data_IF_815720442084
#
_entry.id   IF_815720442084
#
_cell.length_a   1.000
_cell.length_b   1.000
_cell.length_c   1.000
_cell.angle_alpha   90.00
_cell.angle_beta   90.00
_cell.angle_gamma   90.00
#
_symmetry.space_group_name_H-M   'P 1'
#
loop_
_entity.id
_entity.type
_entity.pdbx_description
1 polymer ?
#
# COMPACT_ATOMS: atom_id res chain seq x y z
N UNK A 1 21.43 -42.16 22.36
CA UNK A 1 20.15 -42.04 21.47
C UNK A 1 20.15 -42.16 20.41
N UNK A 2 19.02 -42.70 19.63
CA UNK A 2 19.47 -42.77 18.02
C UNK A 2 17.89 -42.25 17.99
N UNK A 3 18.32 -41.15 16.09
CA UNK A 3 17.25 -40.34 15.85
C UNK A 3 16.78 -41.21 15.08
N UNK A 4 15.34 -41.85 14.80
CA UNK A 4 14.38 -42.27 13.73
C UNK A 4 14.43 -40.98 12.59
N UNK A 5 14.75 -41.51 11.40
CA UNK A 5 15.01 -40.28 10.48
C UNK A 5 13.55 -41.02 9.45
N UNK A 6 12.14 -40.10 9.90
CA UNK A 6 10.94 -40.46 8.85
C UNK A 6 10.74 -40.04 7.64
N UNK A 7 11.08 -41.06 6.66
CA UNK A 7 11.01 -40.68 5.32
C UNK A 7 9.76 -41.20 5.01
N UNK A 8 9.66 -39.60 4.51
CA UNK A 8 7.87 -39.54 3.57
C UNK A 8 8.23 -39.98 2.11
N UNK A 9 7.43 -40.83 1.98
CA UNK A 9 7.09 -41.43 0.86
C UNK A 9 6.35 -40.56 -0.01
N UNK A 10 6.94 -39.82 -1.37
CA UNK A 10 6.04 -39.48 -2.44
C UNK A 10 5.50 -40.64 -3.17
N UNK A 11 3.79 -40.50 -3.08
CA UNK A 11 3.29 -41.19 -3.63
C UNK A 11 2.85 -40.43 -5.22
N UNK A 12 3.31 -40.78 -6.24
CA UNK A 12 3.05 -40.64 -7.43
C UNK A 12 1.72 -40.88 -7.99
N UNK A 13 0.44 -40.09 -8.34
CA UNK A 13 -0.33 -40.75 -9.03
C UNK A 13 -0.28 -40.90 -10.51
N UNK A 14 -0.39 -41.75 -10.92
CA UNK A 14 -0.33 -42.55 -12.42
C UNK A 14 -1.33 -43.28 -12.38
N UNK A 15 -3.14 -43.02 -13.23
CA UNK A 15 -3.22 -43.44 -14.05
C UNK A 15 -4.75 -42.70 -14.24
N UNK A 16 -4.71 -42.55 -15.94
CA UNK A 16 -6.20 -41.93 -16.43
C UNK A 16 -6.67 -43.03 -16.80
N UNK A 17 -8.48 -43.02 -16.82
CA UNK A 17 -8.82 -44.01 -17.68
C UNK A 17 -10.36 -43.47 -17.71
N UNK A 18 -10.48 -43.44 -18.77
CA UNK A 18 -12.02 -43.36 -19.38
C UNK A 18 -12.63 -41.74 -20.18
N UNK A 19 -12.63 -41.60 -21.60
CA UNK A 19 -13.05 -40.80 -22.04
C UNK A 19 -14.75 -40.35 -21.27
N UNK A 20 -14.74 -38.75 -21.01
CA UNK A 20 -16.22 -37.94 -20.74
C UNK A 20 -16.40 -37.76 -21.74
N UNK A 21 -18.22 -38.46 -22.70
CA UNK A 21 -18.52 -37.82 -23.44
C UNK A 21 -19.60 -36.05 -23.29
N UNK A 22 -18.97 -35.66 -24.20
CA UNK A 22 -19.26 -34.48 -24.70
C UNK A 22 -21.09 -34.35 -24.94
N UNK A 23 -21.80 -35.25 -23.73
CA UNK A 23 -23.31 -35.31 -24.38
C UNK A 23 -24.07 -34.16 -23.08
N UNK A 24 -24.54 -33.05 -23.39
CA UNK A 24 -24.87 -32.30 -23.25
C UNK A 24 -26.26 -32.91 -22.84
N UNK A 25 -26.82 -32.21 -21.72
CA UNK A 25 -28.31 -32.59 -21.56
C UNK A 25 -28.27 -31.27 -19.83
N UNK A 26 -29.09 -30.42 -20.34
CA UNK A 26 -30.00 -29.79 -19.55
C UNK A 26 -30.88 -30.75 -18.44
N UNK A 27 -30.15 -30.85 -17.38
CA UNK A 27 -30.90 -31.51 -16.22
C UNK A 27 -31.24 -30.51 -15.19
N UNK A 28 -32.56 -30.61 -15.15
CA UNK A 28 -32.97 -29.13 -14.29
C UNK A 28 -32.46 -29.28 -12.61
N UNK A 29 -31.66 -28.43 -12.82
CA UNK A 29 -31.79 -28.04 -10.98
C UNK A 29 -32.12 -29.37 -9.94
N UNK A 30 -31.94 -30.45 -10.27
CA UNK A 30 -32.65 -31.56 -8.78
C UNK A 30 -31.61 -30.35 -7.76
N UNK A 31 -32.70 -30.22 -6.60
CA UNK A 31 -32.36 -29.36 -5.46
C UNK A 31 -30.96 -29.75 -4.68
N UNK A 32 -30.14 -28.99 -5.02
CA UNK A 32 -28.61 -29.39 -4.80
C UNK A 32 -28.54 -29.33 -2.90
N UNK A 33 -28.86 -30.16 -2.30
CA UNK A 33 -28.87 -30.45 -0.53
C UNK A 33 -27.38 -29.67 -0.05
N UNK A 34 -27.14 -28.28 0.16
CA UNK A 34 -26.12 -27.39 0.12
C UNK A 34 -26.43 -27.14 1.33
N UNK A 35 -24.95 -27.72 2.54
CA UNK A 35 -24.54 -27.11 3.43
C UNK A 35 -23.93 -25.77 3.47
N UNK A 36 -23.41 -25.55 4.78
CA UNK A 36 -22.77 -23.83 4.90
C UNK A 36 -21.93 -23.32 4.16
N UNK A 37 -21.05 -24.08 3.23
CA UNK A 37 -20.16 -24.34 2.52
C UNK A 37 -20.50 -23.78 1.03
N UNK A 38 -21.75 -24.42 0.78
CA UNK A 38 -22.59 -23.68 -0.59
C UNK A 38 -23.30 -22.84 -0.50
N UNK A 39 -23.05 -21.76 0.50
CA UNK A 39 -24.53 -20.84 0.26
C UNK A 39 -23.53 -19.73 -0.21
N UNK A 40 -22.64 -19.18 -0.72
CA UNK A 40 -21.86 -18.20 -1.55
C UNK A 40 -22.09 -18.32 -2.77
N UNK A 41 -21.97 -19.96 -3.63
CA UNK A 41 -22.42 -20.16 -4.43
C UNK A 41 -23.92 -20.00 -5.26
N UNK A 42 -24.78 -20.35 -3.77
CA UNK A 42 -26.41 -20.03 -4.53
C UNK A 42 -26.41 -18.33 -4.14
N UNK A 43 -25.97 -17.90 -3.91
CA UNK A 43 -26.06 -16.22 -3.36
C UNK A 43 -25.60 -15.83 -5.06
N UNK A 44 -24.65 -16.12 -4.88
CA UNK A 44 -24.04 -15.84 -6.71
C UNK A 44 -24.97 -16.04 -8.08
N UNK A 45 -26.19 -16.49 -7.97
CA UNK A 45 -27.04 -16.61 -8.79
C UNK A 45 -28.07 -16.39 -9.29
N UNK A 46 -28.47 -15.72 -7.52
CA UNK A 46 -29.65 -14.67 -7.60
C UNK A 46 -30.30 -13.44 -8.39
N UNK A 47 -31.35 -12.81 -8.86
CA UNK A 47 -31.60 -12.20 -9.40
C UNK A 47 -31.69 -10.67 -8.07
N UNK A 48 -30.45 -10.21 -8.28
CA UNK A 48 -30.42 -9.09 -6.94
C UNK A 48 -31.27 -7.99 -7.83
N UNK A 49 -31.65 -6.94 -6.77
CA UNK A 49 -32.19 -5.68 -7.05
C UNK A 49 -31.72 -4.94 -7.78
N UNK A 50 -31.81 -4.42 -8.84
CA UNK A 50 -30.54 -3.12 -9.66
C UNK A 50 -31.44 -1.83 -9.51
N UNK A 51 -32.84 -1.71 -8.23
CA UNK A 51 -32.69 -0.19 -8.37
C UNK A 51 -31.59 0.74 -7.71
N UNK A 52 -31.96 2.05 -7.94
CA UNK A 52 -30.89 2.95 -7.27
C UNK A 52 -31.04 2.75 -5.90
N UNK A 53 -29.71 2.64 -5.09
CA UNK A 53 -29.57 2.51 -3.71
C UNK A 53 -30.29 3.16 -2.93
N UNK A 54 -30.55 3.34 -1.83
CA UNK A 54 -31.13 4.13 -1.03
C UNK A 54 -29.86 4.35 0.05
N UNK A 55 -29.53 5.47 0.85
CA UNK A 55 -28.82 5.19 1.61
C UNK A 55 -29.20 4.60 3.03
N UNK A 56 -28.28 4.06 3.89
CA UNK A 56 -28.38 3.21 5.41
C UNK A 56 -28.44 2.31 5.60
N UNK A 57 -26.56 2.24 4.74
CA UNK A 57 -25.68 0.86 5.15
C UNK A 57 -24.75 1.88 6.30
N UNK A 58 -24.28 0.86 7.58
CA UNK A 58 -23.40 1.10 8.55
C UNK A 58 -22.32 0.54 7.93
N UNK A 59 -20.86 0.97 7.44
CA UNK A 59 -19.84 0.27 6.90
C UNK A 59 -18.38 0.41 8.48
N UNK A 60 -18.08 -0.33 8.55
CA UNK A 60 -16.79 -0.76 9.69
C UNK A 60 -15.86 -1.45 9.52
N UNK A 61 -15.16 -2.14 11.00
CA UNK A 61 -14.36 -3.47 11.19
C UNK A 61 -14.71 -4.07 12.16
N UNK A 62 -14.37 -4.93 13.00
CA UNK A 62 -14.64 -5.57 14.13
C UNK A 62 -13.05 -5.08 14.81
N UNK A 63 -13.36 -4.91 15.83
CA UNK A 63 -12.24 -4.54 16.60
C UNK A 63 -12.43 -5.20 18.17
N UNK A 64 -11.45 -6.34 18.28
CA UNK A 64 -12.04 -6.68 19.69
C UNK A 64 -13.22 -7.53 19.94
N UNK A 65 -13.65 -8.12 18.58
CA UNK A 65 -15.32 -8.76 18.41
C UNK A 65 -16.36 -7.79 18.75
N UNK A 66 -16.02 -6.31 18.93
CA UNK A 66 -17.29 -5.76 18.07
C UNK A 66 -16.95 -4.82 16.91
N UNK A 67 -18.15 -4.67 16.48
CA UNK A 67 -18.00 -4.27 15.26
C UNK A 67 -17.98 -2.62 15.88
N UNK A 68 -17.09 -1.93 15.02
CA UNK A 68 -17.14 -0.24 14.96
C UNK A 68 -17.17 0.18 13.73
N UNK A 69 -18.18 1.66 13.51
CA UNK A 69 -18.52 1.60 12.63
C UNK A 69 -17.56 2.85 12.06
N UNK A 70 -17.19 3.28 10.76
CA UNK A 70 -16.40 4.51 10.38
C UNK A 70 -17.19 5.00 10.08
N UNK A 71 -16.60 6.23 9.82
CA UNK A 71 -16.69 7.74 9.88
C UNK A 71 -16.04 8.30 8.64
N UNK A 72 -16.70 9.57 8.30
CA UNK A 72 -15.46 10.47 7.40
C UNK A 72 -14.23 11.07 8.03
N UNK A 73 -13.43 10.51 7.34
CA UNK A 73 -11.73 11.55 8.15
C UNK A 73 -11.51 10.17 8.66
N UNK A 74 -11.88 9.24 9.14
CA UNK A 74 -11.63 8.05 9.70
C UNK A 74 -10.30 7.50 9.64
N UNK A 75 -9.34 7.08 9.92
CA UNK A 75 -8.03 5.93 9.85
C UNK A 75 -8.68 4.34 9.48
N UNK A 76 -8.47 3.70 8.36
CA UNK A 76 -8.81 2.77 8.45
C UNK A 76 -7.01 2.18 7.83
N UNK A 77 -6.93 0.58 8.82
CA UNK A 77 -5.58 -0.12 9.01
C UNK A 77 -6.25 -0.76 6.98
N UNK A 78 -4.99 -1.18 6.32
CA UNK A 78 -4.52 -2.19 5.71
C UNK A 78 -3.96 -3.35 5.88
N UNK A 79 -4.44 -4.29 5.62
CA UNK A 79 -3.18 -5.61 5.36
C UNK A 79 -2.59 -6.32 4.15
N UNK A 80 -1.84 -7.22 4.21
CA UNK A 80 -1.40 -7.98 2.47
C UNK A 80 -1.95 -8.96 2.48
N UNK A 81 -2.35 -9.37 1.94
CA UNK A 81 -3.39 -10.05 1.46
C UNK A 81 -2.85 -11.06 1.18
N UNK A 82 -3.07 -12.57 0.85
CA UNK A 82 -2.27 -14.15 0.57
C UNK A 82 -1.44 -14.02 -0.34
N UNK A 83 -1.78 -12.83 -1.72
CA UNK A 83 -0.83 -12.90 -2.78
C UNK A 83 0.64 -11.40 -2.67
N UNK A 84 0.14 -10.96 -1.41
CA UNK A 84 0.95 -9.83 -1.46
C UNK A 84 0.42 -8.36 -1.76
N UNK A 85 -0.54 -8.41 -2.42
CA UNK A 85 -1.33 -6.93 -2.27
C UNK A 85 -1.83 -6.79 -0.80
N UNK A 86 -1.74 -5.03 -0.96
CA UNK A 86 -2.75 -4.37 0.25
C UNK A 86 -4.23 -4.52 0.10
N UNK A 87 -4.77 -4.56 1.11
CA UNK A 87 -5.93 -4.33 1.54
C UNK A 87 -6.92 -4.26 1.84
N UNK A 88 -8.18 -3.53 2.29
CA UNK A 88 -8.85 -3.27 3.46
C UNK A 88 -9.80 -4.38 3.94
N UNK A 89 -10.33 -4.70 5.03
CA UNK A 89 -11.33 -5.43 5.34
C UNK A 89 -12.83 -4.66 5.72
N UNK A 90 -13.51 -3.75 4.83
CA UNK A 90 -14.62 -3.67 5.15
C UNK A 90 -15.85 -4.74 5.82
N UNK A 91 -16.96 -4.44 6.70
CA UNK A 91 -17.90 -5.11 7.20
C UNK A 91 -18.82 -4.23 7.24
N UNK A 92 -20.09 -4.60 6.57
CA UNK A 92 -21.31 -4.23 6.23
C UNK A 92 -22.46 -4.51 7.36
N UNK A 93 -23.24 -3.58 8.21
CA UNK A 93 -23.72 -3.85 9.03
C UNK A 93 -25.18 -3.59 8.81
N UNK A 94 -26.22 -4.40 8.32
CA UNK A 94 -27.50 -4.33 8.01
C UNK A 94 -28.22 -3.98 8.76
N UNK A 95 -29.71 -3.46 9.13
CA UNK A 95 -30.89 -3.79 9.83
C UNK A 95 -31.30 -5.14 9.86
N UNK A 96 -31.50 -5.56 10.73
CA UNK A 96 -32.35 -7.03 11.08
C UNK A 96 -32.99 -6.89 10.21
N UNK A 97 -34.30 -6.20 10.43
CA UNK A 97 -35.75 -6.07 9.36
C UNK A 97 -35.25 -6.03 7.79
N UNK A 98 -33.98 -5.80 7.46
CA UNK A 98 -33.70 -5.93 6.02
C UNK A 98 -33.05 -7.81 5.76
N UNK A 99 -32.46 -8.04 6.46
CA UNK A 99 -31.63 -9.45 6.39
C UNK A 99 -32.34 -10.45 5.25
N UNK A 100 -33.81 -10.38 5.15
CA UNK A 100 -34.69 -11.25 3.83
C UNK A 100 -33.75 -12.97 3.94
N UNK A 101 -33.98 -13.81 2.93
CA UNK A 101 -33.59 -14.49 2.82
C UNK A 101 -32.34 -15.01 2.71
N UNK A 102 -31.53 -13.85 2.88
CA UNK A 102 -30.02 -14.97 3.87
C UNK A 102 -28.81 -14.38 2.88
N UNK A 103 -29.39 -13.65 0.85
CA UNK A 103 -27.89 -13.71 0.45
C UNK A 103 -28.04 -11.89 0.62
N UNK A 104 -26.81 -11.90 -0.07
CA UNK A 104 -26.89 -10.33 -0.53
C UNK A 104 -25.30 -10.15 -1.37
N UNK A 105 -25.36 -9.54 -2.25
CA UNK A 105 -24.29 -8.81 -3.12
C UNK A 105 -24.31 -7.78 -2.90
N UNK A 106 -22.30 -7.27 -2.07
CA UNK A 106 -22.19 -6.27 -1.88
C UNK A 106 -21.14 -5.69 -2.99
N UNK A 107 -21.12 -5.02 -3.56
CA UNK A 107 -19.99 -4.32 -4.52
C UNK A 107 -19.53 -2.95 -3.68
N UNK A 108 -17.92 -2.78 -3.98
CA UNK A 108 -17.32 -1.95 -3.31
C UNK A 108 -17.04 -1.02 -4.76
N UNK A 109 -16.95 0.43 -3.96
CA UNK A 109 -16.18 0.83 -5.04
C UNK A 109 -15.35 2.05 -4.88
N UNK A 110 -13.98 1.97 -5.07
CA UNK A 110 -12.76 2.81 -4.44
C UNK A 110 -12.62 3.51 -5.74
N UNK A 111 -12.23 5.45 -5.31
CA UNK A 111 -12.06 6.41 -6.23
C UNK A 111 -11.41 7.08 -5.37
N UNK A 112 -10.03 7.73 -5.57
CA UNK A 112 -9.41 8.81 -4.83
C UNK A 112 -10.16 9.44 -4.44
N UNK A 113 -10.33 10.48 -3.16
CA UNK A 113 -10.73 11.50 -2.83
C UNK A 113 -10.51 12.65 -3.61
N UNK A 114 -11.27 13.35 -4.26
CA UNK A 114 -10.91 14.22 -5.31
C UNK A 114 -10.68 16.17 -4.09
N UNK A 115 -11.09 15.92 -3.22
CA UNK A 115 -10.93 16.83 -2.45
C UNK A 115 -8.89 16.78 -1.82
N UNK A 116 -8.68 15.80 -2.32
CA UNK A 116 -6.86 15.31 -1.81
C UNK A 116 -6.21 15.25 -3.02
N UNK A 117 -5.92 15.94 -4.16
CA UNK A 117 -5.15 15.92 -5.54
C UNK A 117 -3.92 15.23 -5.38
N UNK A 118 -3.25 15.95 -4.13
CA UNK A 118 -2.10 15.83 -3.94
C UNK A 118 -1.17 14.90 -3.33
N UNK A 119 -2.35 13.66 -2.95
CA UNK A 119 -1.90 12.94 -1.55
C UNK A 119 -1.27 11.64 -2.60
N UNK A 120 -0.41 10.57 -2.01
CA UNK A 120 -0.08 9.53 -2.81
C UNK A 120 -1.15 9.01 -3.64
N UNK A 121 0.32 8.73 -4.67
CA UNK A 121 -0.67 8.04 -5.90
C UNK A 121 -1.70 6.94 -5.78
N UNK A 122 -0.96 6.48 -4.83
CA UNK A 122 -1.65 4.83 -4.74
C UNK A 122 -1.99 4.05 -6.28
N UNK A 123 -2.50 2.45 -5.78
CA UNK A 123 -2.82 1.77 -7.11
C UNK A 123 -4.07 1.54 -7.48
N UNK A 124 -5.28 2.55 -7.16
CA UNK A 124 -6.22 2.24 -7.22
C UNK A 124 -6.91 2.13 -8.57
N UNK A 125 -6.43 2.58 -9.32
CA UNK A 125 -6.66 2.25 -11.20
C UNK A 125 -6.93 0.84 -11.18
N UNK A 126 -5.78 0.04 -10.74
CA UNK A 126 -6.11 -0.88 -10.84
C UNK A 126 -7.11 -1.83 -10.52
N UNK A 127 -7.68 -1.60 -8.98
CA UNK A 127 -8.20 -2.51 -8.53
C UNK A 127 -9.43 -1.19 -7.84
N UNK A 128 -10.19 -0.45 -8.57
CA UNK A 128 -11.47 0.34 -8.61
C UNK A 128 -13.07 0.16 -7.82
N UNK A 129 -12.82 -1.58 -8.22
CA UNK A 129 -13.72 -2.17 -7.89
C UNK A 129 -13.98 -3.53 -7.70
N UNK A 130 -14.47 -4.11 -6.72
CA UNK A 130 -14.79 -5.34 -6.08
C UNK A 130 -16.49 -5.97 -6.12
N UNK A 131 -16.94 -6.66 -6.19
CA UNK A 131 -18.29 -7.69 -5.99
C UNK A 131 -17.95 -9.08 -5.20
N UNK A 132 -19.00 -8.99 -4.12
CA UNK A 132 -18.63 -10.25 -3.17
C UNK A 132 -20.45 -10.41 -3.03
N UNK A 133 -20.41 -11.82 -2.86
CA UNK A 133 -21.80 -12.68 -2.78
C UNK A 133 -21.49 -13.73 -1.82
N UNK A 134 -22.36 -12.73 -0.88
CA UNK A 134 -22.15 -13.60 1.01
C UNK A 134 -23.64 -13.79 1.21
N UNK A 135 -23.62 -14.93 2.23
CA UNK A 135 -24.79 -14.53 3.58
C UNK A 135 -24.72 -13.77 4.68
N UNK A 136 -25.57 -13.46 5.21
CA UNK A 136 -25.88 -12.62 6.33
C UNK A 136 -25.66 -13.36 7.63
N UNK A 137 -24.83 -13.16 8.46
CA UNK A 137 -24.04 -13.59 9.69
C UNK A 137 -24.55 -12.38 10.42
N UNK A 138 -24.32 -13.43 12.19
CA UNK A 138 -24.79 -12.33 13.09
C UNK A 138 -23.15 -12.22 14.05
N UNK A 139 -22.82 -10.78 14.44
CA UNK A 139 -21.92 -10.84 15.39
C UNK A 139 -21.87 -11.03 16.89
N UNK A 140 -21.17 -10.92 17.63
CA UNK A 140 -21.11 -11.15 18.82
C UNK A 140 -22.28 -10.53 19.79
N UNK A 141 -22.40 -9.47 19.46
CA UNK A 141 -23.75 -8.57 19.50
C UNK A 141 -25.44 -9.12 19.16
N UNK A 142 -25.01 -9.90 17.82
CA UNK A 142 -26.26 -10.58 17.82
C UNK A 142 -26.35 -9.99 16.04
N UNK A 143 -25.68 -8.52 16.02
CA UNK A 143 -26.00 -7.75 15.05
C UNK A 143 -25.90 -8.29 13.38
N UNK A 144 -26.64 -8.11 12.54
CA UNK A 144 -26.82 -8.73 11.30
C UNK A 144 -25.45 -7.81 10.76
N UNK A 145 -24.33 -8.87 10.00
CA UNK A 145 -23.52 -8.55 9.43
C UNK A 145 -23.14 -9.24 8.56
N UNK A 146 -22.35 -8.16 7.40
CA UNK A 146 -21.56 -8.89 6.11
C UNK A 146 -20.30 -9.17 5.94
N UNK A 147 -19.71 -9.57 5.24
CA UNK A 147 -17.88 -9.42 5.57
C UNK A 147 -17.35 -10.04 6.23
N UNK A 148 -15.43 -10.00 6.49
CA UNK A 148 -14.59 -8.76 6.03
C UNK A 148 -15.23 -9.38 4.53
N UNK A 149 -14.44 -8.43 3.67
CA UNK A 149 -14.21 -8.50 2.13
C UNK A 149 -13.11 -8.27 2.24
N UNK A 150 -12.31 -9.22 1.38
CA UNK A 150 -11.04 -8.56 1.21
C UNK A 150 -10.78 -7.35 -0.31
N UNK A 151 -10.89 -6.51 0.23
CA UNK A 151 -10.96 -5.29 -0.96
C UNK A 151 -9.47 -4.53 -1.22
N UNK A 152 -8.59 -5.35 -2.26
CA UNK A 152 -7.28 -5.03 -2.62
C UNK A 152 -7.61 -3.38 -3.40
N UNK A 153 -6.41 -2.91 -2.59
CA UNK A 153 -6.31 -1.05 -2.89
C UNK A 153 -5.20 -1.52 -3.97
N UNK A 154 -4.22 -2.01 -4.04
CA UNK A 154 -2.76 -2.28 -5.09
C UNK A 154 -1.88 -3.19 -4.44
N UNK A 155 -0.86 -3.56 -4.85
CA UNK A 155 0.23 -3.89 -4.80
C UNK A 155 0.80 -3.53 -4.04
N UNK A 156 1.59 -2.68 -3.61
CA UNK A 156 2.35 -1.38 -3.21
C UNK A 156 1.53 -0.61 -1.61
N UNK A 157 1.92 -0.36 -0.79
CA UNK A 157 1.38 -0.53 0.49
C UNK A 157 0.95 1.02 0.30
N UNK A 158 -0.40 1.23 0.82
CA UNK A 158 -1.31 2.61 0.33
C UNK A 158 -1.39 3.61 1.46
N UNK A 159 0.16 3.63 2.01
CA UNK A 159 -0.33 4.55 3.79
C UNK A 159 -0.43 5.94 3.50
N UNK A 160 -1.10 6.29 3.96
CA UNK A 160 -2.07 8.33 4.10
C UNK A 160 -2.73 8.09 2.44
N UNK A 161 -3.08 6.80 2.04
CA UNK A 161 -4.11 7.24 0.68
C UNK A 161 -5.62 8.00 1.37
N UNK A 162 -5.68 8.97 1.12
CA UNK A 162 -7.42 9.40 1.19
C UNK A 162 -8.26 8.67 -0.16
N UNK A 163 -9.21 7.88 -0.03
CA UNK A 163 -9.54 7.00 -0.20
C UNK A 163 -11.30 7.57 -0.08
N UNK A 164 -12.17 7.52 -0.99
CA UNK A 164 -13.54 7.45 -1.64
C UNK A 164 -14.21 6.20 -1.62
N UNK A 165 -14.62 5.69 -0.71
CA UNK A 165 -15.12 4.36 -1.07
C UNK A 165 -16.95 4.22 -0.57
N UNK A 166 -17.02 3.82 -1.61
CA UNK A 166 -18.43 3.52 -1.90
C UNK A 166 -19.12 1.44 -1.51
N UNK A 167 -19.72 1.95 -1.05
CA UNK A 167 -20.25 0.25 -0.87
C UNK A 167 -21.41 0.26 -0.83
N UNK A 168 -21.91 -0.76 -1.94
CA UNK A 168 -23.73 -0.84 -1.81
C UNK A 168 -23.80 -1.98 -1.83
N UNK A 169 -24.78 -2.89 -1.17
CA UNK A 169 -25.76 -3.59 -0.78
C UNK A 169 -26.60 -3.96 -1.30
N UNK A 170 -26.93 -5.19 -2.21
CA UNK A 170 -28.45 -5.32 -2.64
C UNK A 170 -28.70 -6.68 -2.22
N UNK A 171 -30.00 -6.71 -2.31
CA UNK A 171 -30.41 -8.12 -2.03
C UNK A 171 -31.22 -8.57 -3.63
N UNK A 172 -32.53 -9.36 -3.34
CA UNK A 172 -33.56 -9.93 -4.24
C UNK A 172 -34.58 -8.71 -3.52
N UNK A 173 -34.62 -7.68 -3.05
CA UNK A 173 -35.70 -7.33 -2.63
C UNK A 173 -35.66 -5.83 -2.32
N UNK A 174 -33.96 -5.26 -2.12
CA UNK A 174 -33.60 -4.04 -2.13
C UNK A 174 -32.21 -3.99 -2.06
N UNK A 175 -31.90 -2.51 -2.23
CA UNK A 175 -31.01 -2.04 -3.06
C UNK A 175 -30.44 -0.32 -1.54
N UNK A 176 -29.31 -0.88 -1.20
CA UNK A 176 -28.80 0.16 -0.40
C UNK A 176 -27.32 0.62 -0.55
N UNK A 177 -26.83 1.86 -0.11
CA UNK A 177 -25.52 2.07 -0.40
C UNK A 177 -25.41 2.72 0.61
N UNK A 178 -23.69 3.46 0.73
CA UNK A 178 -23.27 4.32 1.50
C UNK A 178 -21.70 4.78 1.09
N UNK A 179 -21.27 5.91 1.05
CA UNK A 179 -20.32 6.27 0.70
C UNK A 179 -19.52 7.18 1.86
N UNK A 180 -18.19 6.97 1.84
CA UNK A 180 -17.26 7.50 2.90
C UNK A 180 -16.09 7.58 2.63
N UNK A 181 -15.31 8.81 3.38
CA UNK A 181 -14.14 9.24 2.84
C UNK A 181 -12.86 8.93 4.50
N UNK A 182 -12.43 8.18 3.85
CA UNK A 182 -11.49 7.14 4.82
C UNK A 182 -9.95 7.75 4.50
N UNK A 183 -8.50 7.76 5.52
CA UNK A 183 -7.19 7.98 5.25
C UNK A 183 -7.38 6.08 5.52
N UNK A 184 -6.23 5.70 4.52
CA UNK A 184 -5.64 4.33 4.75
C UNK A 184 -4.53 4.56 5.35
N UNK A 185 -4.16 3.17 6.44
CA UNK A 185 -3.24 3.83 7.30
C UNK A 185 -2.84 2.02 7.67
N UNK A 186 -1.11 2.03 7.71
CA UNK A 186 -0.85 0.83 8.53
C UNK A 186 -0.98 0.39 9.98
N UNK A 187 -0.66 -0.85 10.34
CA UNK A 187 -1.36 -1.25 11.30
C UNK A 187 -0.80 -0.42 12.97
N UNK A 188 0.58 0.76 12.64
CA UNK A 188 0.44 1.81 14.30
C UNK A 188 0.02 2.94 13.62
N UNK A 189 -0.56 3.00 12.39
CA UNK A 189 -1.66 4.13 12.07
C UNK A 189 -0.81 4.94 11.27
N UNK A 190 -1.34 6.12 11.27
CA UNK A 190 -0.83 7.31 10.17
C UNK A 190 0.41 8.01 11.37
N UNK A 191 1.46 7.66 9.99
CA UNK A 191 3.03 8.48 10.59
C UNK A 191 3.56 9.08 9.27
N UNK A 192 3.79 10.06 9.33
CA UNK A 192 3.75 11.27 8.05
C UNK A 192 4.82 10.63 7.41
N UNK A 193 5.70 10.14 8.13
CA UNK A 193 7.11 9.04 7.14
C UNK A 193 6.93 8.51 6.45
N UNK A 194 5.61 7.51 6.31
CA UNK A 194 5.03 6.63 5.51
C UNK A 194 4.49 7.16 4.41
N UNK A 195 4.24 8.20 3.78
CA UNK A 195 4.40 9.33 2.72
C UNK A 195 5.82 9.38 2.03
N UNK A 196 6.52 9.31 2.73
CA UNK A 196 7.82 9.08 1.85
C UNK A 196 8.27 8.15 1.13
N UNK A 197 8.08 8.59 -0.43
CA UNK A 197 8.15 7.33 -1.33
C UNK A 197 9.77 6.20 -0.66
N UNK A 198 9.08 5.35 -1.56
CA UNK A 198 10.44 3.71 -0.54
C UNK A 198 10.81 3.32 -2.18
N UNK A 199 12.25 2.86 -2.66
CA UNK A 199 12.82 2.41 -2.91
C UNK A 199 13.85 1.33 -2.96
N UNK A 200 13.68 -0.35 -3.86
CA UNK A 200 14.71 -1.14 -3.53
C UNK A 200 15.86 -1.27 -4.35
N UNK A 201 16.85 -0.68 -3.66
CA UNK A 201 18.23 -0.79 -4.22
C UNK A 201 19.41 -2.11 -3.49
N UNK A 202 19.87 -2.86 -4.47
CA UNK A 202 20.81 -3.72 -3.97
C UNK A 202 20.20 -4.76 -2.58
N UNK A 203 19.43 -5.34 -2.55
CA UNK A 203 18.45 -5.56 -1.68
C UNK A 203 18.23 -5.11 -0.22
N UNK A 204 18.13 -3.61 -0.25
CA UNK A 204 17.72 -2.37 0.39
C UNK A 204 16.57 -1.75 0.16
N UNK A 205 15.78 -1.59 1.03
CA UNK A 205 14.67 -0.13 1.13
C UNK A 205 15.17 0.64 1.47
N UNK A 206 14.87 1.59 0.94
CA UNK A 206 15.47 3.17 0.91
C UNK A 206 14.47 4.12 1.05
N UNK A 207 13.85 5.18 1.63
CA UNK A 207 13.24 6.27 2.07
C UNK A 207 13.51 7.06 1.04
N UNK A 208 13.45 7.38 0.53
CA UNK A 208 13.91 8.80 -0.63
C UNK A 208 13.44 10.22 -0.44
N UNK A 209 14.26 10.98 0.13
CA UNK A 209 14.26 12.64 0.03
C UNK A 209 14.56 12.88 -0.81
N UNK A 210 13.44 14.20 -1.51
CA UNK A 210 14.20 15.04 -2.47
C UNK A 210 14.86 16.44 -1.81
N UNK A 211 15.01 17.19 -2.26
CA UNK A 211 15.60 18.40 -1.62
C UNK A 211 16.65 19.47 -2.61
N UNK A 212 16.71 20.46 -2.42
CA UNK A 212 18.39 21.12 -2.33
C UNK A 212 19.49 20.78 -1.74
N UNK A 213 20.84 20.53 -1.87
CA UNK A 213 21.97 20.47 -0.97
C UNK A 213 22.64 21.79 -1.03
N UNK A 214 22.75 23.09 -0.69
CA UNK A 214 23.89 24.00 -0.59
C UNK A 214 24.94 23.84 -0.22
N UNK A 215 25.89 24.01 -0.96
CA UNK A 215 27.72 24.14 -0.46
C UNK A 215 27.56 25.15 0.87
N UNK A 216 28.35 24.34 1.76
CA UNK A 216 28.88 25.00 2.66
C UNK A 216 30.36 25.63 2.47
N UNK A 217 31.28 24.59 2.50
CA UNK A 217 32.33 24.96 2.34
C UNK A 217 33.04 24.21 1.07
N UNK A 218 34.22 24.05 0.91
CA UNK A 218 35.15 22.80 -0.05
C UNK A 218 36.58 23.06 0.72
N UNK A 219 37.18 21.79 1.62
CA UNK A 219 38.12 21.85 1.66
C UNK A 219 39.31 21.36 0.27
N UNK A 220 39.65 22.32 -0.17
CA UNK A 220 40.56 22.76 -1.60
C UNK A 220 41.40 24.02 -0.76
N UNK A 221 42.65 23.91 -1.20
CA UNK A 221 43.33 25.18 -0.88
C UNK A 221 43.03 26.07 -2.03
N UNK A 222 42.78 27.79 -1.51
CA UNK A 222 42.48 28.34 -2.79
C UNK A 222 43.92 28.15 -4.00
N UNK A 223 43.20 29.16 -4.86
CA UNK A 223 43.38 28.55 -6.15
C UNK A 223 44.11 27.33 -6.21
N UNK A 224 43.91 25.95 -5.86
CA UNK A 224 44.58 24.93 -6.63
C UNK A 224 43.69 24.84 -7.74
N UNK A 225 44.83 24.12 -8.54
CA UNK A 225 43.91 23.42 -9.99
C UNK A 225 43.42 23.10 -10.25
N UNK A 226 42.40 22.04 -11.09
CA UNK A 226 41.94 21.18 -11.44
C UNK A 226 42.90 20.34 -11.30
N UNK A 227 42.55 19.05 -10.00
CA UNK A 227 43.22 17.84 -10.38
C UNK A 227 41.97 16.10 -10.41
N UNK A 228 42.86 15.23 -10.24
CA UNK A 228 41.94 14.05 -9.92
C UNK A 228 42.00 13.80 -8.14
N UNK A 229 42.48 14.69 -7.70
CA UNK A 229 42.71 14.86 -5.64
C UNK A 229 41.35 14.98 -5.48
N UNK A 230 41.29 14.16 -4.58
CA UNK A 230 39.63 14.48 -3.66
C UNK A 230 39.37 14.96 -2.59
N UNK A 231 39.08 16.00 -2.16
CA UNK A 231 38.62 16.88 -1.56
C UNK A 231 37.38 16.54 -0.66
N UNK A 232 36.95 17.25 0.82
CA UNK A 232 35.40 17.16 1.15
C UNK A 232 34.76 18.37 0.69
N UNK A 233 33.93 17.87 -0.23
CA UNK A 233 32.43 19.10 -0.36
C UNK A 233 31.83 19.07 0.51
N UNK A 234 31.61 20.18 1.55
CA UNK A 234 30.60 20.43 2.79
C UNK A 234 29.18 20.81 2.07
N UNK A 235 28.14 20.41 2.79
CA UNK A 235 26.62 20.68 2.31
C UNK A 235 25.72 20.51 3.00
N UNK A 236 24.82 21.55 3.17
CA UNK A 236 23.55 21.29 4.04
C UNK A 236 22.32 21.00 3.48
N UNK A 237 21.74 19.91 3.20
CA UNK A 237 20.65 19.30 2.61
C UNK A 237 19.43 20.31 3.06
N UNK A 238 18.40 20.62 2.22
CA UNK A 238 17.17 20.78 2.21
C UNK A 238 16.18 20.51 1.75
N UNK A 239 14.85 19.70 2.44
CA UNK A 239 14.22 18.75 1.83
C UNK A 239 12.94 19.71 1.45
N UNK A 240 12.48 19.10 -0.15
CA UNK A 240 11.30 19.82 -0.86
C UNK A 240 10.13 20.28 0.17
N UNK A 241 9.99 18.94 0.86
CA UNK A 241 8.98 19.27 1.26
C UNK A 241 9.08 18.94 3.08
N UNK A 242 8.88 19.77 3.86
CA UNK A 242 8.83 20.40 5.11
C UNK A 242 8.07 19.28 5.86
N UNK A 243 6.74 18.92 5.51
CA UNK A 243 5.83 17.68 6.46
C UNK A 243 7.01 16.84 6.54
N UNK A 244 7.64 15.94 5.77
CA UNK A 244 8.18 14.76 5.93
C UNK A 244 9.99 14.96 6.45
N UNK A 245 10.35 16.06 6.50
CA UNK A 245 11.43 16.61 7.16
C UNK A 245 12.04 15.86 8.42
N UNK A 246 11.07 15.44 9.26
CA UNK A 246 11.19 15.31 10.03
C UNK A 246 11.75 13.73 10.27
N UNK A 247 11.28 12.74 8.96
CA UNK A 247 11.50 11.79 9.26
C UNK A 247 13.20 11.09 8.35
N UNK A 248 13.82 12.57 8.47
CA UNK A 248 15.03 12.13 8.23
C UNK A 248 15.65 12.08 9.71
N UNK A 249 16.39 11.04 9.94
CA UNK A 249 16.96 10.27 11.35
C UNK A 249 18.28 11.06 11.41
N UNK A 250 18.33 12.30 11.79
CA UNK A 250 19.77 13.25 11.92
C UNK A 250 20.44 11.76 12.83
N UNK A 251 20.05 10.99 14.05
CA UNK A 251 20.93 9.54 14.59
C UNK A 251 21.39 8.84 13.70
N UNK A 252 20.63 8.54 12.42
CA UNK A 252 21.11 7.38 11.50
C UNK A 252 21.81 8.13 10.73
N UNK A 253 21.79 9.55 10.36
CA UNK A 253 22.59 9.97 9.37
C UNK A 253 24.32 10.00 9.89
N UNK A 254 23.60 10.54 11.46
CA UNK A 254 25.11 10.57 12.19
C UNK A 254 25.71 11.89 11.78
N UNK A 255 24.25 12.90 11.29
CA UNK A 255 24.56 14.54 11.07
C UNK A 255 23.87 15.44 11.74
N UNK A 256 24.45 16.64 12.11
CA UNK A 256 23.44 17.75 12.92
C UNK A 256 22.99 18.74 11.36
N UNK A 257 21.85 19.41 11.73
CA UNK A 257 21.23 20.14 11.06
C UNK A 257 21.04 19.99 9.64
N UNK A 258 21.39 19.01 8.83
CA UNK A 258 21.20 18.29 7.43
C UNK A 258 22.84 18.53 6.93
N UNK A 259 23.56 18.57 7.68
CA UNK A 259 25.19 19.35 7.51
C UNK A 259 25.64 18.17 6.76
N UNK A 260 26.18 17.32 5.88
CA UNK A 260 27.29 16.30 4.90
C UNK A 260 28.61 16.66 4.29
N UNK A 261 29.15 15.46 3.98
CA UNK A 261 30.45 15.93 3.54
C UNK A 261 30.53 14.92 2.13
N UNK A 262 30.69 15.16 0.92
CA UNK A 262 31.26 14.28 0.11
C UNK A 262 32.34 14.24 -0.81
N UNK A 263 33.27 13.51 -0.35
CA UNK A 263 34.37 13.19 -1.17
C UNK A 263 34.50 13.48 -2.83
N UNK A 264 35.05 14.53 -3.41
CA UNK A 264 34.89 14.94 -5.07
C UNK A 264 36.17 15.16 -5.49
N UNK A 265 36.48 14.56 -6.64
CA UNK A 265 37.36 15.40 -7.30
C UNK A 265 37.64 16.56 -7.57
N UNK A 266 38.83 17.43 -7.25
CA UNK A 266 38.71 18.80 -8.29
C UNK A 266 38.15 18.88 -9.27
N UNK A 267 38.22 18.02 -10.20
CA UNK A 267 37.69 18.60 -11.71
C UNK A 267 36.10 18.19 -11.47
N UNK A 268 35.65 17.24 -10.71
CA UNK A 268 34.33 16.94 -10.56
C UNK A 268 33.53 18.33 -10.27
N UNK A 269 34.05 19.49 -9.16
CA UNK A 269 33.69 20.47 -8.81
C UNK A 269 33.56 21.39 -9.93
N UNK A 270 34.80 21.53 -10.96
CA UNK A 270 34.71 22.61 -11.44
C UNK A 270 34.21 21.62 -12.69
N UNK A 271 33.64 21.06 -13.09
CA UNK A 271 33.14 20.53 -14.07
C UNK A 271 31.22 20.42 -13.49
N UNK A 272 30.78 20.52 -12.44
CA UNK A 272 29.56 20.79 -11.82
C UNK A 272 29.76 22.33 -11.14
N UNK A 273 30.43 23.04 -11.76
CA UNK A 273 30.03 24.72 -11.00
C UNK A 273 30.16 24.90 -9.83
N UNK A 274 30.31 23.71 -9.07
CA UNK A 274 30.57 23.69 -7.56
C UNK A 274 31.31 25.01 -6.54
N UNK A 275 30.85 25.86 -5.71
CA UNK A 275 31.11 26.91 -5.39
C UNK A 275 30.25 26.72 -3.77
N UNK A 276 30.78 27.49 -2.53
CA UNK A 276 30.19 27.78 -1.36
C UNK A 276 28.80 28.94 -2.05
N UNK A 277 27.52 28.39 -1.24
CA UNK A 277 26.90 29.40 -1.20
C UNK A 277 26.01 28.63 -2.64
N UNK A 278 26.08 27.76 -3.52
CA UNK A 278 26.07 27.50 -4.55
C UNK A 278 25.20 26.11 -4.25
N UNK A 279 23.67 26.14 -4.49
CA UNK A 279 22.53 25.67 -4.47
C UNK A 279 22.32 24.46 -5.75
N UNK A 280 22.25 23.27 -5.73
CA UNK A 280 21.74 22.13 -6.53
C UNK A 280 20.59 20.80 -6.17
N UNK A 281 19.96 20.74 -6.79
CA UNK A 281 19.10 19.19 -6.77
C UNK A 281 19.50 18.00 -6.13
N UNK A 282 19.17 17.25 -5.49
CA UNK A 282 19.86 16.54 -4.81
C UNK A 282 18.82 15.32 -4.44
N UNK A 283 18.93 13.69 -4.57
CA UNK A 283 18.04 13.20 -3.99
C UNK A 283 18.91 12.27 -2.58
N UNK A 284 18.14 12.41 -1.50
CA UNK A 284 19.00 10.99 -0.15
C UNK A 284 18.37 10.30 -0.49
N UNK A 285 18.56 9.30 0.40
CA UNK A 285 18.41 7.59 0.36
C UNK A 285 18.65 7.48 1.97
N UNK A 286 17.81 6.94 2.73
CA UNK A 286 18.02 6.47 3.71
C UNK A 286 17.38 5.59 4.06
N UNK A 287 18.27 4.07 4.58
CA UNK A 287 17.79 2.90 4.64
C UNK A 287 17.01 2.68 5.84
N UNK A 288 16.08 2.03 5.90
CA UNK A 288 15.16 1.33 7.00
C UNK A 288 15.88 0.53 8.39
N UNK A 289 16.65 -0.19 7.60
CA UNK A 289 17.66 -0.54 8.69
C UNK A 289 19.43 -0.05 8.81
N UNK A 290 20.18 -0.30 9.62
CA UNK A 290 21.32 -0.23 10.01
C UNK A 290 22.19 -0.75 9.21
N UNK A 291 22.10 -2.15 8.53
CA UNK A 291 22.60 -2.68 7.40
C UNK A 291 22.73 -1.92 5.93
N UNK A 292 21.42 -0.85 5.72
CA UNK A 292 21.26 0.10 4.72
C UNK A 292 21.90 1.14 4.75
N UNK A 293 23.40 1.02 4.66
CA UNK A 293 23.86 2.31 4.97
C UNK A 293 22.93 3.98 4.09
N UNK A 294 22.92 5.05 4.54
CA UNK A 294 22.34 6.25 3.51
C UNK A 294 23.13 6.48 2.82
N UNK A 295 22.77 6.67 1.78
CA UNK A 295 23.81 7.44 0.13
C UNK A 295 23.04 8.62 -0.26
N UNK A 296 24.12 9.14 -1.38
CA UNK A 296 23.25 10.32 -1.14
C UNK A 296 23.36 10.02 -3.15
N UNK A 297 22.52 10.36 -3.99
CA UNK A 297 22.63 10.63 -5.49
C UNK A 297 22.43 11.99 -5.74
N UNK A 298 23.23 12.22 -7.05
CA UNK A 298 23.19 13.46 -6.81
C UNK A 298 22.98 13.08 -8.98
N UNK A 299 21.70 13.39 -9.14
CA UNK A 299 21.52 13.11 -10.37
C UNK A 299 22.02 14.13 -11.41
N UNK A 300 22.34 15.34 -11.06
CA UNK A 300 22.77 16.32 -12.39
C UNK A 300 24.69 16.48 -11.74
N UNK A 301 25.02 15.76 -10.88
CA UNK A 301 26.78 15.99 -10.60
C UNK A 301 27.16 14.52 -10.31
N UNK A 302 28.38 14.91 -11.43
CA UNK A 302 29.21 13.72 -11.69
C UNK A 302 30.55 13.75 -10.80
N UNK A 303 29.91 12.68 -9.58
CA UNK A 303 30.53 12.31 -8.46
C UNK A 303 32.34 12.06 -8.84
N UNK A 304 32.36 11.21 -10.02
CA UNK A 304 33.61 10.67 -10.45
C UNK A 304 33.99 10.71 -12.07
N UNK A 305 35.40 10.99 -11.94
CA UNK A 305 36.07 10.84 -13.60
C UNK A 305 35.69 11.92 -14.39
N UNK A 306 35.49 13.10 -13.54
CA UNK A 306 35.99 14.25 -14.43
C UNK A 306 36.94 14.89 -14.84
N UNK A 307 37.26 14.75 -16.17
CA UNK A 307 38.47 15.53 -16.88
C UNK A 307 38.96 16.73 -16.44
N UNK A 308 39.95 17.15 -16.24
CA UNK A 308 40.38 18.04 -16.00
C UNK A 308 40.79 18.91 -17.58
N UNK A 309 40.17 19.90 -17.90
CA UNK A 309 40.75 20.58 -19.55
C UNK A 309 41.22 21.39 -19.45
#
# INVERSE_FOLDING_TARGET
MRVTMLLLALAACTENPGGVDDGGTDAPFEELECDAACWPRRCAYLTYDESEPIEGLEVGSMVDGVFVPWANGDDVTYLFGFQGGAMIQPIVRVPESLAGDGCVRVELTNVRDAAFPNGPAGELDEFRSASFFQSFRRDGDGQVIVGPFDDQLGWGAPDGLQLELTVTARTTTWSRSTTLRLRVVDADGFDECDLVPSQGLAGCTYRVFYGNATVTSIDAAEGTPCSNDRVDVHYVFAPNDEDTASCIDETVTGTTGYAHAVSMSLGCIAEAGLAEGESFPIQWRLGDTPSCPPFEAWPDVTIGGCPCA
#
